data_IF_882138426429
#
_entry.id   IF_882138426429
#
_cell.length_a   1.000
_cell.length_b   1.000
_cell.length_c   1.000
_cell.angle_alpha   90.00
_cell.angle_beta   90.00
_cell.angle_gamma   90.00
#
_symmetry.space_group_name_H-M   'P 1'
#
loop_
_entity.id
_entity.type
_entity.pdbx_description
1 polymer ?
#
# COMPACT_ATOMS: atom_id res chain seq x y z
N UNK A 1 -0.07 93.48 -17.06
CA UNK A 1 0.09 92.66 -17.78
C UNK A 1 0.21 91.17 -17.15
N UNK A 2 -1.33 90.63 -16.88
CA UNK A 2 -0.83 89.23 -16.00
C UNK A 2 -1.37 88.04 -17.38
N UNK A 3 -1.23 87.48 -17.46
CA UNK A 3 -0.60 86.22 -18.29
C UNK A 3 -0.99 85.49 -17.37
N UNK A 4 -2.62 84.83 -17.98
CA UNK A 4 -3.34 83.85 -17.17
C UNK A 4 -2.78 82.52 -17.97
N UNK A 5 -2.19 81.26 -17.19
CA UNK A 5 -1.92 80.53 -17.70
C UNK A 5 -2.90 79.57 -17.74
N UNK A 6 -3.61 78.99 -18.59
CA UNK A 6 -4.75 77.99 -18.29
C UNK A 6 -4.08 76.32 -18.28
N UNK A 7 -4.00 75.58 -16.61
CA UNK A 7 -3.47 73.91 -16.98
C UNK A 7 -4.73 73.57 -16.78
N UNK A 8 -4.96 72.79 -18.59
CA UNK A 8 -5.58 71.65 -18.92
C UNK A 8 -5.07 70.18 -17.80
N UNK A 9 -6.45 69.77 -17.20
CA UNK A 9 -6.33 68.65 -16.46
C UNK A 9 -6.67 67.46 -17.51
N UNK A 10 -5.71 66.90 -18.42
CA UNK A 10 -5.78 65.40 -18.92
C UNK A 10 -5.56 64.14 -17.78
N UNK A 11 -6.77 64.04 -17.75
CA UNK A 11 -6.99 63.06 -17.12
C UNK A 11 -6.50 61.37 -17.87
N UNK A 12 -5.40 60.93 -17.51
CA UNK A 12 -5.46 59.78 -18.59
C UNK A 12 -6.13 58.49 -17.15
N UNK A 13 -6.95 58.09 -17.95
CA UNK A 13 -7.83 56.70 -17.36
C UNK A 13 -7.00 55.57 -17.98
N UNK A 14 -5.50 54.93 -17.00
CA UNK A 14 -4.97 53.91 -17.24
C UNK A 14 -6.44 52.68 -16.84
N UNK A 15 -6.65 51.84 -17.81
CA UNK A 15 -7.66 50.68 -17.97
C UNK A 15 -6.39 49.75 -17.67
N UNK A 16 -6.53 49.35 -16.15
CA UNK A 16 -5.70 48.06 -15.54
C UNK A 16 -6.58 46.83 -16.07
N UNK A 17 -6.51 45.87 -17.01
CA UNK A 17 -6.84 45.02 -17.41
C UNK A 17 -5.70 43.93 -16.66
N UNK A 18 -6.88 43.48 -15.67
CA UNK A 18 -6.55 42.28 -14.94
C UNK A 18 -6.70 41.33 -15.81
N UNK A 19 -5.66 40.50 -16.92
CA UNK A 19 -5.65 39.04 -16.90
C UNK A 19 -5.43 38.22 -15.67
N UNK A 20 -6.49 37.61 -15.35
CA UNK A 20 -6.67 36.67 -14.29
C UNK A 20 -5.97 34.79 -14.95
N UNK A 21 -4.73 35.17 -14.17
CA UNK A 21 -4.14 33.94 -13.88
C UNK A 21 -4.90 32.97 -13.24
N UNK A 22 -5.86 32.10 -14.39
CA UNK A 22 -6.30 30.59 -13.65
C UNK A 22 -4.80 29.93 -12.88
N UNK A 23 -4.97 29.67 -11.76
CA UNK A 23 -4.09 28.35 -11.60
C UNK A 23 -5.01 27.13 -12.14
N UNK A 24 -3.82 26.95 -13.15
CA UNK A 24 -4.10 25.28 -13.52
C UNK A 24 -3.84 24.62 -12.30
N UNK A 25 -4.88 23.57 -11.91
CA UNK A 25 -4.72 22.85 -10.86
C UNK A 25 -4.61 21.57 -11.90
N UNK A 26 -3.29 20.93 -11.76
CA UNK A 26 -2.77 19.98 -12.33
C UNK A 26 -3.23 19.03 -11.28
N UNK A 27 -4.40 18.27 -11.45
CA UNK A 27 -5.19 17.30 -11.51
C UNK A 27 -4.28 15.93 -11.38
N UNK A 28 -3.09 15.94 -10.52
CA UNK A 28 -2.32 14.69 -10.40
C UNK A 28 -3.30 13.55 -10.98
N UNK A 29 -3.98 12.99 -11.73
CA UNK A 29 -4.37 11.64 -12.05
C UNK A 29 -3.18 11.11 -12.10
N UNK A 30 -3.09 10.48 -10.67
CA UNK A 30 -2.17 9.39 -10.45
C UNK A 30 -2.36 8.33 -10.96
N UNK A 31 -2.32 8.26 -12.15
CA UNK A 31 -1.99 7.37 -13.40
C UNK A 31 -1.06 5.99 -12.86
N UNK A 32 -1.57 4.89 -12.58
CA UNK A 32 -0.69 3.81 -11.89
C UNK A 32 -0.14 3.03 -13.68
N UNK A 33 0.65 3.67 -14.07
CA UNK A 33 0.98 3.55 -15.48
C UNK A 33 2.18 2.48 -15.28
N UNK A 34 2.45 1.50 -16.07
CA UNK A 34 3.35 0.58 -15.99
C UNK A 34 4.68 1.11 -15.88
N UNK A 35 5.74 1.16 -15.45
CA UNK A 35 6.95 1.74 -16.15
C UNK A 35 7.55 1.07 -16.96
N UNK A 36 8.00 1.63 -18.45
CA UNK A 36 8.90 0.76 -19.52
C UNK A 36 10.13 1.54 -18.75
N UNK A 37 10.59 0.42 -18.64
CA UNK A 37 12.61 0.45 -18.15
C UNK A 37 13.32 0.23 -19.53
N UNK A 38 12.90 -0.86 -20.34
CA UNK A 38 13.47 -0.92 -21.33
C UNK A 38 12.89 -2.16 -22.58
N UNK A 39 13.21 -1.82 -23.93
CA UNK A 39 12.36 -2.74 -24.82
C UNK A 39 11.68 -4.18 -24.31
N UNK A 40 10.68 -4.24 -23.76
CA UNK A 40 10.06 -5.58 -23.45
C UNK A 40 10.44 -6.18 -21.69
N UNK A 41 10.69 -4.74 -20.95
CA UNK A 41 10.62 -5.07 -19.75
C UNK A 41 9.60 -3.65 -19.26
N UNK A 42 8.62 -4.08 -18.46
CA UNK A 42 7.45 -3.66 -17.62
C UNK A 42 7.54 -3.86 -16.17
N UNK A 43 7.33 -2.75 -15.63
CA UNK A 43 7.27 -2.80 -14.37
C UNK A 43 6.00 -2.42 -13.70
N UNK A 44 5.04 -4.09 -12.84
CA UNK A 44 3.38 -3.51 -12.89
C UNK A 44 3.23 -2.08 -12.04
N UNK A 45 2.38 -2.10 -12.05
CA UNK A 45 2.05 -0.83 -10.88
C UNK A 45 1.87 -1.10 -9.32
N UNK A 46 2.84 -0.13 -8.31
CA UNK A 46 2.18 0.11 -7.16
C UNK A 46 2.05 0.69 -6.76
N UNK A 47 0.59 -0.54 -6.27
CA UNK A 47 -1.34 -0.22 -5.70
C UNK A 47 -1.54 -0.04 -4.52
N UNK A 48 -0.66 0.54 -3.60
CA UNK A 48 -1.00 0.30 -2.04
C UNK A 48 -1.93 -0.38 -1.69
N UNK A 49 -3.85 0.40 -2.51
CA UNK A 49 -4.67 0.21 -1.61
C UNK A 49 -5.58 -0.96 -2.57
N UNK A 50 -4.90 -1.36 -3.90
CA UNK A 50 -4.97 -2.57 -4.13
C UNK A 50 -4.48 -3.87 -3.35
N UNK A 51 -3.40 -3.52 -2.75
CA UNK A 51 -2.21 -4.60 -1.98
C UNK A 51 -2.75 -4.88 -0.32
N UNK A 52 -3.40 -3.62 -0.13
CA UNK A 52 -4.32 -3.83 1.29
C UNK A 52 -5.67 -4.84 1.15
N UNK A 53 -6.63 -4.68 0.41
CA UNK A 53 -7.12 -5.58 -0.73
C UNK A 53 -7.10 -6.82 -1.03
N UNK A 54 -5.91 -6.96 -1.28
CA UNK A 54 -5.34 -8.23 -1.90
C UNK A 54 -4.02 -9.15 -0.26
N UNK A 55 -4.19 -8.46 0.38
CA UNK A 55 -3.67 -9.01 1.72
C UNK A 55 -4.14 -9.79 2.43
N UNK A 56 -5.52 -8.75 2.70
CA UNK A 56 -6.40 -9.38 3.18
C UNK A 56 -7.57 -10.43 2.10
N UNK A 57 -7.81 -10.74 1.52
CA UNK A 57 -8.39 -11.48 0.51
C UNK A 57 -7.56 -12.58 -0.09
N UNK A 58 -6.56 -12.95 -0.37
CA UNK A 58 -5.68 -13.74 -0.71
C UNK A 58 -5.09 -14.61 0.91
N UNK A 59 -5.64 -14.32 1.98
CA UNK A 59 -5.47 -14.76 2.74
C UNK A 59 -3.87 -14.69 3.60
N UNK A 60 -3.24 -13.56 3.19
CA UNK A 60 -2.00 -13.10 3.62
C UNK A 60 -1.99 -12.74 5.11
N UNK A 61 -3.11 -12.26 5.38
CA UNK A 61 -3.35 -11.99 6.76
C UNK A 61 -3.61 -13.15 7.80
N UNK A 62 -3.95 -14.20 7.37
CA UNK A 62 -4.23 -15.30 8.56
C UNK A 62 -2.67 -15.95 9.40
N UNK A 63 -1.69 -15.95 8.45
CA UNK A 63 -0.49 -16.19 9.17
C UNK A 63 0.77 -14.76 9.36
N UNK A 64 0.24 -13.32 8.79
CA UNK A 64 1.18 -11.88 8.65
C UNK A 64 0.28 -11.36 9.44
N UNK A 65 0.66 -10.42 10.32
CA UNK A 65 0.33 -8.94 10.84
C UNK A 65 0.49 -7.82 10.14
N UNK A 66 -0.46 -6.94 9.96
CA UNK A 66 0.40 -5.16 9.75
C UNK A 66 -0.51 -4.59 11.03
N UNK A 67 0.00 -3.43 11.41
CA UNK A 67 -0.85 -2.88 12.96
C UNK A 67 -0.76 -3.69 14.23
N UNK A 68 -1.23 -5.02 14.04
CA UNK A 68 -1.70 -6.00 15.03
C UNK A 68 -2.90 -6.58 14.29
N UNK A 69 -3.29 -6.09 12.82
CA UNK A 69 -4.26 -6.61 12.47
C UNK A 69 -3.49 -8.19 11.27
N UNK A 70 -3.98 -9.33 11.87
CA UNK A 70 -3.68 -10.80 11.57
C UNK A 70 -3.21 -11.41 12.40
N UNK A 71 -2.39 -12.77 11.49
CA UNK A 71 -1.76 -13.88 12.63
C UNK A 71 -0.38 -13.47 12.96
N UNK A 72 0.22 -14.69 13.57
CA UNK A 72 1.33 -14.18 14.78
C UNK A 72 2.33 -15.09 13.93
N UNK A 73 2.09 -16.13 13.61
CA UNK A 73 2.51 -17.39 12.50
C UNK A 73 3.79 -17.16 11.84
N UNK A 74 3.58 -15.69 11.15
CA UNK A 74 4.62 -15.15 10.24
C UNK A 74 5.40 -13.85 10.33
N UNK A 75 6.49 -13.36 10.10
CA UNK A 75 7.16 -12.11 10.43
C UNK A 75 6.09 -10.89 10.16
N UNK A 76 5.87 -10.21 11.09
CA UNK A 76 5.13 -8.91 10.78
C UNK A 76 5.51 -8.17 9.65
N UNK A 77 4.56 -7.52 9.22
CA UNK A 77 4.84 -7.07 7.34
C UNK A 77 4.26 -5.14 7.69
N UNK A 78 4.45 -4.48 9.08
CA UNK A 78 4.15 -3.32 9.46
C UNK A 78 5.57 -2.73 8.52
N UNK A 79 5.07 -1.46 7.63
CA UNK A 79 6.16 -0.23 7.32
C UNK A 79 6.84 -0.11 7.92
N UNK A 80 6.88 -0.38 9.48
CA UNK A 80 8.31 0.64 10.08
C UNK A 80 9.10 -0.61 10.10
N UNK A 81 8.78 -1.81 9.85
CA UNK A 81 10.06 -2.96 9.93
C UNK A 81 10.35 -2.99 8.33
N UNK A 82 10.12 -1.76 7.33
CA UNK A 82 10.50 -2.08 5.73
C UNK A 82 11.91 -1.18 5.48
N UNK A 83 12.52 -1.49 4.94
CA UNK A 83 13.95 -1.06 4.80
C UNK A 83 13.27 0.54 3.28
N UNK A 84 13.57 1.12 3.80
CA UNK A 84 13.26 2.75 2.54
C UNK A 84 14.72 3.33 2.06
N UNK A 85 14.56 3.21 0.87
CA UNK A 85 13.91 3.09 -0.33
C UNK A 85 13.99 1.24 -0.37
N UNK A 86 13.26 0.64 -0.43
CA UNK A 86 13.10 -0.69 -1.13
C UNK A 86 12.99 -1.35 -2.14
N UNK A 87 14.14 -2.02 -3.05
CA UNK A 87 13.72 -2.44 -4.25
C UNK A 87 12.84 -3.32 -4.48
N UNK A 88 11.97 -3.62 -5.15
CA UNK A 88 10.64 -4.67 -5.25
C UNK A 88 11.43 -6.20 -5.51
N UNK A 89 12.31 -6.39 -6.04
CA UNK A 89 12.86 -7.01 -6.33
C UNK A 89 13.58 -8.20 -5.48
N UNK A 90 14.06 -6.81 -4.16
CA UNK A 90 15.16 -7.83 -2.96
C UNK A 90 13.37 -8.26 -1.99
N UNK A 91 12.16 -7.82 -2.18
CA UNK A 91 11.58 -7.89 -1.32
C UNK A 91 10.38 -9.41 -1.87
N UNK A 92 10.55 -9.80 -3.07
CA UNK A 92 10.83 -10.76 -3.63
C UNK A 92 11.75 -11.85 -3.64
N UNK A 93 13.22 -11.73 -3.71
CA UNK A 93 14.11 -12.38 -3.05
C UNK A 93 14.17 -13.01 -1.88
N UNK A 94 13.63 -11.84 -0.45
CA UNK A 94 13.14 -12.38 0.72
C UNK A 94 12.09 -13.73 0.60
N UNK A 95 10.99 -13.19 0.17
CA UNK A 95 10.22 -14.52 0.25
C UNK A 95 10.50 -15.85 -0.43
N UNK A 96 10.90 -15.47 -1.78
CA UNK A 96 11.89 -17.07 -2.36
C UNK A 96 12.38 -17.74 -1.59
N UNK A 97 13.31 -16.85 -0.32
CA UNK A 97 14.46 -17.04 0.84
C UNK A 97 13.39 -18.04 1.91
N UNK A 98 12.54 -17.52 2.47
CA UNK A 98 11.34 -18.20 3.09
C UNK A 98 10.49 -19.02 2.27
N UNK A 99 10.37 -19.72 0.97
CA UNK A 99 9.30 -19.96 0.72
C UNK A 99 8.91 -21.29 0.84
N UNK A 100 10.12 -22.67 1.19
CA UNK A 100 9.44 -23.23 1.61
C UNK A 100 8.93 -23.39 2.57
N UNK A 101 9.12 -22.83 4.17
CA UNK A 101 8.48 -22.76 5.43
C UNK A 101 6.66 -21.96 4.95
N UNK A 102 6.64 -20.93 4.26
CA UNK A 102 5.68 -19.68 4.06
C UNK A 102 4.69 -21.23 3.10
N UNK A 103 4.86 -22.44 2.16
CA UNK A 103 4.30 -23.12 1.11
C UNK A 103 3.63 -24.08 1.94
N UNK A 104 4.33 -24.48 3.55
CA UNK A 104 4.08 -25.16 3.81
C UNK A 104 2.82 -25.12 5.03
N UNK A 105 2.87 -23.22 5.68
CA UNK A 105 2.20 -22.94 7.00
C UNK A 105 1.08 -22.87 5.77
N UNK A 106 1.03 -22.30 4.22
CA UNK A 106 -0.18 -21.95 3.56
C UNK A 106 -1.06 -23.73 3.32
N UNK A 107 -0.01 -24.67 3.04
CA UNK A 107 -1.13 -26.14 2.65
C UNK A 107 -2.05 -26.24 4.40
N UNK A 108 -0.93 -25.49 5.40
CA UNK A 108 -1.41 -26.55 6.55
C UNK A 108 -2.90 -25.43 7.07
N UNK A 109 -2.69 -24.40 6.58
CA UNK A 109 -3.50 -22.88 7.53
C UNK A 109 -4.67 -22.66 6.33
N UNK A 110 -4.27 -22.74 4.66
CA UNK A 110 -5.70 -22.21 4.42
C UNK A 110 -5.17 -23.29 3.26
N UNK A 111 -5.57 -24.65 3.58
CA UNK A 111 -5.51 -25.75 2.29
C UNK A 111 -4.95 -25.90 0.95
N UNK A 112 -4.15 -24.62 0.92
CA UNK A 112 -3.86 -24.46 -0.45
C UNK A 112 -2.66 -23.24 -0.89
N UNK A 113 -2.30 -23.52 -2.00
CA UNK A 113 -0.88 -22.44 -1.97
C UNK A 113 -1.42 -21.23 -3.33
N UNK A 114 -1.03 -19.94 -2.24
CA UNK A 114 -1.49 -18.99 -2.43
C UNK A 114 -0.84 -18.38 -4.10
N UNK A 115 -1.76 -18.14 -5.03
CA UNK A 115 -1.38 -17.98 -5.91
C UNK A 115 -1.41 -16.33 -6.57
N UNK A 116 -0.20 -15.54 -6.89
CA UNK A 116 0.11 -14.30 -7.11
C UNK A 116 0.75 -14.00 -8.71
N UNK A 117 0.05 -13.20 -9.45
CA UNK A 117 0.51 -13.08 -10.60
C UNK A 117 1.43 -11.71 -9.98
N UNK A 118 2.35 -10.91 -11.26
CA UNK A 118 3.28 -10.15 -11.25
C UNK A 118 2.71 -8.59 -10.51
N UNK A 119 1.41 -8.39 -10.95
CA UNK A 119 0.98 -7.35 -10.45
C UNK A 119 0.15 -7.55 -9.04
N UNK A 120 -0.67 -8.57 -8.64
CA UNK A 120 -0.64 -8.71 -7.55
C UNK A 120 0.36 -8.85 -6.44
N UNK A 121 1.07 -8.96 -6.92
CA UNK A 121 2.86 -9.28 -5.92
C UNK A 121 2.70 -7.42 -6.00
N UNK A 122 2.98 -6.92 -7.03
CA UNK A 122 3.52 -5.61 -6.66
C UNK A 122 2.71 -5.17 -6.04
N UNK A 123 1.56 -4.94 -6.31
CA UNK A 123 0.59 -4.39 -5.06
C UNK A 123 0.80 -4.42 -3.71
N UNK A 124 0.97 -6.00 -3.31
CA UNK A 124 1.24 -6.49 -2.06
C UNK A 124 2.48 -5.53 -1.67
N UNK A 125 3.51 -5.84 -2.34
CA UNK A 125 4.85 -5.01 -1.85
C UNK A 125 4.77 -3.62 -1.84
N UNK A 126 3.90 -3.06 -2.60
CA UNK A 126 3.71 -1.15 -2.49
C UNK A 126 2.95 -0.99 -0.94
N UNK A 127 1.73 -1.64 -0.78
CA UNK A 127 1.06 -2.15 0.78
C UNK A 127 1.69 -1.95 1.65
N UNK A 128 2.91 -3.27 1.62
CA UNK A 128 3.69 -3.34 2.88
C UNK A 128 4.39 -2.67 3.78
N UNK A 129 4.64 -1.25 2.31
CA UNK A 129 5.74 -0.12 2.41
C UNK A 129 5.19 1.15 2.84
N UNK A 130 3.57 1.19 2.66
CA UNK A 130 3.07 2.41 2.53
C UNK A 130 2.48 2.70 3.94
N UNK A 131 2.45 3.50 5.01
CA UNK A 131 2.10 3.34 6.38
C UNK A 131 1.25 3.97 6.60
N UNK A 132 0.93 4.83 5.42
CA UNK A 132 -0.20 5.81 5.23
C UNK A 132 -1.48 4.59 4.61
N UNK A 133 -1.23 3.77 4.16
CA UNK A 133 -2.43 2.49 3.57
C UNK A 133 -2.84 2.05 4.63
N UNK A 134 -1.48 1.33 5.24
CA UNK A 134 -1.41 0.65 6.48
C UNK A 134 -2.40 0.69 7.65
N UNK A 135 -2.31 2.54 8.04
CA UNK A 135 -3.46 3.22 8.65
C UNK A 135 -4.71 2.52 8.93
N UNK A 136 -5.13 2.29 7.50
CA UNK A 136 -6.67 1.89 7.08
C UNK A 136 -6.92 0.48 6.90
N UNK A 137 -5.90 -0.51 7.33
CA UNK A 137 -6.40 -1.63 7.73
C UNK A 137 -6.82 -2.11 8.93
N UNK A 138 -7.76 -2.72 8.76
CA UNK A 138 -8.41 -3.57 9.82
C UNK A 138 -9.30 -4.64 9.38
N UNK A 139 -9.59 -5.07 10.75
CA UNK A 139 -10.56 -6.48 10.56
C UNK A 139 -11.62 -5.98 9.52
N UNK A 140 -11.90 -4.84 9.45
CA UNK A 140 -13.12 -5.24 8.40
C UNK A 140 -13.02 -5.36 6.97
N UNK A 141 -11.68 -5.16 6.55
CA UNK A 141 -11.11 -5.71 5.30
C UNK A 141 -11.17 -7.06 5.12
N UNK A 142 -10.58 -7.84 6.16
CA UNK A 142 -10.56 -9.43 6.18
C UNK A 142 -12.33 -10.39 5.66
N UNK A 143 -12.25 -10.57 4.55
CA UNK A 143 -13.29 -11.40 4.52
C UNK A 143 -13.91 -12.42 5.37
N UNK A 144 -15.36 -12.79 5.31
CA UNK A 144 -15.60 -13.73 6.45
C UNK A 144 -14.89 -14.81 6.48
N UNK A 145 -14.62 -15.63 5.22
CA UNK A 145 -14.25 -16.96 4.45
C UNK A 145 -12.40 -17.27 5.46
N UNK A 146 -11.86 -15.51 5.09
CA UNK A 146 -10.62 -15.74 6.03
C UNK A 146 -10.60 -15.55 7.07
N UNK A 147 -11.60 -14.47 7.56
CA UNK A 147 -11.76 -14.71 9.29
C UNK A 147 -11.56 -16.13 9.79
N UNK A 148 -12.82 -16.76 9.31
CA UNK A 148 -13.06 -18.27 9.86
C UNK A 148 -11.37 -18.80 10.33
N UNK A 149 -10.28 -18.86 9.13
CA UNK A 149 -9.47 -19.72 8.80
C UNK A 149 -8.43 -19.16 10.01
N UNK A 150 -8.76 -17.85 10.56
CA UNK A 150 -8.05 -17.34 12.16
C UNK A 150 -8.58 -17.47 13.27
N UNK A 151 -9.55 -18.22 13.20
CA UNK A 151 -10.12 -17.97 14.26
C UNK A 151 -10.17 -19.52 14.97
N UNK A 152 -9.82 -20.70 13.97
CA UNK A 152 -9.75 -22.22 13.46
C UNK A 152 -8.09 -22.43 14.48
N UNK A 153 -6.88 -21.66 14.08
CA UNK A 153 -5.85 -21.40 14.70
C UNK A 153 -5.66 -21.08 15.94
N UNK A 154 -6.47 -19.90 16.21
CA UNK A 154 -6.33 -19.76 17.74
C UNK A 154 -7.05 -20.52 18.71
N UNK A 155 -7.87 -21.48 18.37
CA UNK A 155 -8.63 -22.65 19.39
C UNK A 155 -7.21 -24.03 19.45
N UNK A 156 -6.73 -24.05 18.14
CA UNK A 156 -5.26 -25.43 18.34
C UNK A 156 -4.41 -24.42 18.76
N UNK A 157 -3.80 -23.72 18.78
CA UNK A 157 -2.61 -22.95 19.92
C UNK A 157 -3.04 -22.78 21.42
N UNK A 158 -4.05 -22.71 21.52
CA UNK A 158 -4.81 -22.77 23.18
C UNK A 158 -4.64 -24.21 23.72
N UNK A 159 -4.98 -25.50 22.84
CA UNK A 159 -4.97 -26.69 23.04
C UNK A 159 -3.51 -27.37 23.36
N UNK A 160 -2.00 -26.95 22.61
CA UNK A 160 -0.98 -27.52 22.34
C UNK A 160 -0.11 -27.27 23.64
N UNK A 161 -0.23 -26.41 24.67
CA UNK A 161 -0.07 -26.11 25.98
C UNK A 161 0.11 -26.92 27.07
N UNK A 162 -0.60 -28.34 26.80
CA UNK A 162 -0.92 -29.17 28.29
C UNK A 162 -0.33 -30.64 28.31
N UNK A 163 0.87 -30.86 27.71
CA UNK A 163 1.23 -32.14 28.07
C UNK A 163 2.47 -32.34 28.18
N UNK A 164 3.56 -31.94 28.60
CA UNK A 164 4.95 -32.22 29.04
C UNK A 164 5.36 -31.82 30.45
N UNK A 165 4.52 -32.87 31.71
CA UNK A 165 5.00 -33.16 32.85
C UNK A 165 5.20 -34.60 32.92
N UNK A 166 6.08 -35.62 32.52
CA UNK A 166 6.47 -36.56 32.67
C UNK A 166 7.85 -36.21 33.76
N UNK A 167 7.69 -37.19 35.04
CA UNK A 167 8.57 -37.93 35.88
C UNK A 167 10.04 -38.26 35.50
#
# INVERSE_FOLDING_TARGET
MEVTIKVSKFVITTAVTFLGILPASAENDGQNMPMTMSDGLVLPPMDATEGRKLFASKGCVVCHAINGVGGEDAPLLDAEFMELPMNPFEFAARMWAGAEAMIELQRDELGDVINLNGEELAAIIAFVHDADEQKKFSSADIPEDVEAMMDHMQEEGAHGDGQDEHD
#
